data_IF_313776613598
#
_entry.id   IF_313776613598
#
_cell.length_a   1.000
_cell.length_b   1.000
_cell.length_c   1.000
_cell.angle_alpha   90.00
_cell.angle_beta   90.00
_cell.angle_gamma   90.00
#
_symmetry.space_group_name_H-M   'P 1'
#
loop_
_entity.id
_entity.type
_entity.pdbx_description
1 polymer ?
#
# COMPACT_ATOMS: atom_id res chain seq x y z
N UNK A 1 -23.70 10.77 30.90
CA UNK A 1 -23.67 9.18 30.71
C UNK A 1 -23.60 8.60 29.73
N UNK A 2 -22.34 8.90 28.59
CA UNK A 2 -22.33 8.25 27.57
C UNK A 2 -20.81 8.12 26.93
N UNK A 3 -20.82 6.69 27.31
CA UNK A 3 -19.95 5.62 27.01
C UNK A 3 -19.91 4.05 27.33
N UNK A 4 -21.04 3.17 27.10
CA UNK A 4 -20.69 2.13 27.61
C UNK A 4 -19.97 0.95 26.62
N UNK A 5 -18.37 0.60 27.75
CA UNK A 5 -17.41 0.48 26.95
C UNK A 5 -17.93 -1.09 27.34
N UNK A 6 -18.68 -2.28 27.12
CA UNK A 6 -19.06 -3.32 26.93
C UNK A 6 -19.47 -4.18 26.00
N UNK A 7 -19.06 -3.76 24.48
CA UNK A 7 -19.31 -4.41 23.46
C UNK A 7 -18.21 -5.33 22.89
N UNK A 8 -18.20 -6.88 22.94
CA UNK A 8 -17.22 -7.35 22.29
C UNK A 8 -16.96 -7.27 21.36
N UNK A 9 -17.84 -6.68 20.37
CA UNK A 9 -17.26 -6.03 19.12
C UNK A 9 -16.49 -5.12 18.79
N UNK A 10 -16.55 -3.88 19.61
CA UNK A 10 -16.30 -2.86 19.62
C UNK A 10 -14.74 -2.82 19.85
N UNK A 11 -14.05 -4.42 20.56
CA UNK A 11 -13.02 -4.04 20.73
C UNK A 11 -11.70 -4.84 19.56
N UNK A 12 -12.56 -5.70 18.81
CA UNK A 12 -11.79 -5.98 17.58
C UNK A 12 -12.01 -4.73 16.13
N UNK A 13 -13.17 -3.98 16.36
CA UNK A 13 -12.76 -2.95 16.22
C UNK A 13 -11.50 -1.76 16.21
N UNK A 14 -11.71 -1.27 17.38
CA UNK A 14 -10.45 -0.68 17.95
C UNK A 14 -9.32 -1.24 17.90
N UNK A 15 -8.82 -2.51 17.51
CA UNK A 15 -8.01 -2.93 17.26
C UNK A 15 -7.02 -3.56 16.02
N UNK A 16 -8.47 -3.37 14.60
CA UNK A 16 -7.89 -3.40 13.71
C UNK A 16 -7.95 -2.06 13.17
N UNK A 17 -8.41 -1.29 13.85
CA UNK A 17 -8.14 0.65 13.60
C UNK A 17 -6.97 0.96 14.18
N UNK A 18 -6.22 0.45 15.20
CA UNK A 18 -4.95 0.82 15.55
C UNK A 18 -4.22 -0.25 14.96
N UNK A 19 -4.34 -0.92 14.36
CA UNK A 19 -3.06 -2.18 13.81
C UNK A 19 -3.05 -1.58 12.16
N UNK A 20 -4.29 -0.92 11.47
CA UNK A 20 -4.22 -0.52 10.66
C UNK A 20 -3.37 0.97 10.84
N UNK A 21 -3.71 1.76 11.99
CA UNK A 21 -2.88 3.00 12.56
C UNK A 21 -1.24 2.87 12.70
N UNK A 22 -0.95 1.54 13.23
CA UNK A 22 0.26 1.57 13.35
C UNK A 22 0.75 1.07 12.40
N UNK A 23 0.71 -0.23 11.19
CA UNK A 23 0.78 -0.39 9.71
C UNK A 23 1.09 0.96 9.18
N UNK A 24 0.13 2.09 8.73
CA UNK A 24 -0.03 3.39 8.43
C UNK A 24 1.10 4.30 8.72
N UNK A 25 1.77 3.99 10.58
CA UNK A 25 2.68 4.73 10.48
C UNK A 25 4.02 4.26 10.73
N UNK A 26 4.33 2.69 10.55
CA UNK A 26 5.06 2.00 10.18
C UNK A 26 5.87 2.34 8.74
N UNK A 27 4.68 2.19 8.20
CA UNK A 27 4.97 2.03 6.57
C UNK A 27 5.23 3.68 6.24
N UNK A 28 4.62 5.11 6.85
CA UNK A 28 5.35 6.07 6.64
C UNK A 28 6.19 6.69 7.45
N UNK A 29 6.79 6.23 8.39
CA UNK A 29 7.90 6.55 8.96
C UNK A 29 9.37 5.52 8.10
N UNK A 30 9.02 5.03 7.78
CA UNK A 30 9.85 4.28 6.33
C UNK A 30 9.75 5.01 4.71
N UNK A 31 8.76 5.11 4.30
CA UNK A 31 8.32 6.31 3.48
C UNK A 31 9.25 7.61 3.68
N UNK A 32 8.99 8.21 4.79
CA UNK A 32 9.54 9.83 5.13
C UNK A 32 10.88 9.76 5.45
N UNK A 33 11.78 8.16 5.20
CA UNK A 33 13.17 8.52 5.35
C UNK A 33 13.84 9.56 5.94
N UNK A 34 14.10 9.00 7.69
CA UNK A 34 14.91 9.82 8.07
C UNK A 34 16.30 9.27 7.62
N UNK A 35 17.11 9.63 6.99
CA UNK A 35 18.20 9.44 6.25
C UNK A 35 18.63 9.35 5.10
N UNK A 36 18.73 10.21 4.20
CA UNK A 36 19.38 10.45 2.43
C UNK A 36 18.71 11.92 1.83
N UNK A 37 19.57 12.99 2.19
CA UNK A 37 19.43 13.79 1.26
C UNK A 37 19.96 13.79 -0.37
N UNK A 38 18.78 14.04 -1.24
CA UNK A 38 18.29 14.09 -2.41
C UNK A 38 17.29 14.53 -2.75
N UNK A 39 17.30 15.88 -3.21
CA UNK A 39 16.54 16.66 -4.06
C UNK A 39 14.89 16.94 -3.50
N UNK A 40 14.24 17.94 -2.68
CA UNK A 40 13.65 18.20 -3.10
C UNK A 40 12.59 18.48 -4.05
N UNK A 41 12.05 18.01 -4.85
CA UNK A 41 11.42 17.83 -6.06
C UNK A 41 9.48 17.21 -6.65
N UNK A 42 9.66 16.21 -5.34
CA UNK A 42 8.42 15.30 -5.74
C UNK A 42 7.34 16.25 -5.06
N UNK A 43 7.75 16.79 -3.27
CA UNK A 43 6.35 16.80 -2.98
C UNK A 43 6.26 18.11 -3.03
N UNK A 44 7.44 19.19 -3.81
CA UNK A 44 6.59 20.56 -4.18
C UNK A 44 6.67 20.38 -6.01
N UNK A 45 6.47 19.22 -6.56
CA UNK A 45 5.65 19.38 -7.69
C UNK A 45 4.41 18.18 -7.58
N UNK A 46 3.68 18.05 -6.62
CA UNK A 46 2.58 17.35 -6.13
C UNK A 46 1.71 17.87 -5.27
N UNK A 47 2.21 18.91 -4.69
CA UNK A 47 1.85 20.09 -3.67
C UNK A 47 2.33 21.45 -3.92
N UNK A 48 3.25 21.42 -4.85
CA UNK A 48 3.67 23.01 -4.78
C UNK A 48 3.06 23.58 -6.56
N UNK A 49 1.85 23.85 -6.27
CA UNK A 49 1.13 24.62 -7.41
C UNK A 49 -0.05 25.51 -6.99
N UNK A 50 0.04 26.56 -6.71
CA UNK A 50 -1.22 27.20 -6.36
C UNK A 50 -2.10 27.18 -4.92
N UNK A 51 -1.39 28.46 -4.32
CA UNK A 51 -1.83 29.23 -3.16
C UNK A 51 -3.84 29.70 -3.74
N UNK A 52 -4.49 29.18 -3.55
CA UNK A 52 -5.70 29.82 -3.44
C UNK A 52 -7.39 28.70 -3.79
N UNK A 53 -7.89 28.39 -2.91
CA UNK A 53 -9.66 27.77 -3.13
C UNK A 53 -9.85 26.55 -4.04
N UNK A 54 -10.08 25.70 -3.01
CA UNK A 54 -10.62 24.36 -3.57
C UNK A 54 -9.60 23.21 -4.02
N UNK A 55 -9.76 22.24 -2.69
CA UNK A 55 -9.05 21.36 -2.67
C UNK A 55 -9.39 19.97 -3.03
N UNK A 56 -10.46 20.29 -3.06
CA UNK A 56 -11.48 19.31 -3.48
C UNK A 56 -11.61 18.85 -5.50
N UNK A 57 -11.55 19.58 -5.99
CA UNK A 57 -11.80 19.68 -7.38
C UNK A 57 -10.86 19.15 -8.38
N UNK A 58 -9.53 19.56 -7.83
CA UNK A 58 -8.45 19.03 -8.37
C UNK A 58 -8.10 17.89 -8.65
N UNK A 59 -8.72 16.64 -7.74
CA UNK A 59 -8.11 15.02 -8.12
C UNK A 59 -9.08 14.60 -9.00
N UNK A 60 -10.49 15.10 -8.62
CA UNK A 60 -11.83 14.68 -9.17
C UNK A 60 -11.56 15.28 -10.71
N UNK A 61 -11.21 16.26 -11.58
CA UNK A 61 -10.73 16.93 -12.62
C UNK A 61 -9.18 16.30 -13.21
N UNK A 62 -8.38 16.10 -12.47
CA UNK A 62 -7.38 14.90 -13.11
C UNK A 62 -7.73 13.42 -13.44
N UNK A 63 -8.89 13.10 -13.06
CA UNK A 63 -9.32 11.77 -12.93
C UNK A 63 -10.28 11.96 -14.42
N UNK A 64 -11.30 13.19 -14.35
CA UNK A 64 -11.94 13.19 -15.55
C UNK A 64 -11.13 13.51 -16.60
N UNK A 65 -9.77 14.38 -16.68
CA UNK A 65 -8.89 14.89 -17.62
C UNK A 65 -8.48 13.41 -17.79
N UNK A 66 -8.03 12.13 -17.54
CA UNK A 66 -7.60 11.18 -17.97
C UNK A 66 -8.22 10.06 -18.56
N UNK A 67 -9.57 9.86 -17.86
CA UNK A 67 -10.89 9.11 -18.69
C UNK A 67 -10.78 9.82 -19.83
N UNK A 68 -11.02 11.06 -20.30
CA UNK A 68 -11.45 11.85 -21.57
C UNK A 68 -9.99 11.30 -22.56
N UNK A 69 -8.90 11.37 -22.01
CA UNK A 69 -7.58 10.65 -22.84
C UNK A 69 -7.96 9.41 -23.41
N UNK A 70 -8.34 8.76 -22.37
CA UNK A 70 -8.60 7.33 -22.43
C UNK A 70 -9.91 6.44 -23.63
N UNK A 71 -10.94 7.54 -23.39
CA UNK A 71 -11.95 7.45 -24.35
C UNK A 71 -11.65 8.02 -26.17
N UNK A 72 -10.12 8.67 -26.12
CA UNK A 72 -9.74 8.86 -27.15
C UNK A 72 -8.91 7.85 -27.61
N UNK A 73 -8.12 7.50 -26.90
CA UNK A 73 -6.89 6.08 -27.24
C UNK A 73 -6.97 5.60 -25.73
N UNK A 74 -8.00 4.36 -25.81
CA UNK A 74 -8.11 3.10 -24.43
C UNK A 74 -7.20 2.62 -23.91
N UNK A 75 -5.91 2.51 -24.85
CA UNK A 75 -4.61 1.46 -24.55
C UNK A 75 -3.58 2.82 -24.13
N UNK A 76 -3.86 3.71 -23.76
CA UNK A 76 -2.91 5.25 -23.45
C UNK A 76 -2.35 4.54 -22.20
N UNK A 77 -1.11 4.33 -22.04
CA UNK A 77 -0.57 3.96 -20.86
C UNK A 77 0.32 5.10 -20.24
N UNK A 78 0.29 6.08 -20.27
CA UNK A 78 0.51 7.41 -19.89
C UNK A 78 -1.02 7.35 -18.86
N UNK A 79 -2.04 7.96 -19.58
CA UNK A 79 -3.47 8.46 -18.95
C UNK A 79 -3.74 7.45 -17.96
N UNK A 80 -3.73 5.69 -18.40
CA UNK A 80 -3.90 4.71 -17.21
C UNK A 80 -3.02 4.72 -16.10
N UNK A 81 -1.84 4.56 -16.52
CA UNK A 81 -0.74 4.96 -15.10
C UNK A 81 -1.14 6.55 -14.11
N UNK A 82 -1.65 7.37 -15.06
CA UNK A 82 -1.78 8.88 -14.00
C UNK A 82 -3.02 8.71 -13.45
N UNK A 83 -3.82 7.66 -14.52
CA UNK A 83 -5.44 7.52 -13.63
C UNK A 83 -5.51 6.88 -12.41
N UNK A 84 -4.51 5.72 -12.42
CA UNK A 84 -4.34 5.08 -10.88
C UNK A 84 -4.17 5.62 -10.25
N UNK A 85 -3.05 6.62 -10.07
CA UNK A 85 -2.72 7.86 -9.01
C UNK A 85 -3.62 8.93 -8.48
N UNK A 86 -4.23 9.27 -9.92
CA UNK A 86 -5.37 10.09 -9.27
C UNK A 86 -6.65 9.68 -8.75
N UNK A 87 -7.22 8.40 -9.12
CA UNK A 87 -7.93 8.17 -8.24
C UNK A 87 -7.83 7.55 -7.15
N UNK A 88 -6.79 7.36 -6.85
CA UNK A 88 -6.13 7.08 -5.11
C UNK A 88 -5.77 8.15 -4.30
N UNK A 89 -4.99 9.14 -5.37
CA UNK A 89 -5.75 10.77 -4.54
C UNK A 89 -6.85 10.86 -4.30
N UNK A 90 -8.16 10.84 -5.12
CA UNK A 90 -8.99 11.44 -4.99
C UNK A 90 -10.30 10.65 -3.69
N UNK A 91 -9.61 9.54 -3.98
CA UNK A 91 -9.99 8.26 -2.81
C UNK A 91 -9.35 8.56 -1.45
N UNK A 92 -8.38 9.12 -1.33
CA UNK A 92 -7.41 9.27 0.21
C UNK A 92 -8.38 10.36 0.51
N UNK A 93 -8.50 11.96 -0.29
CA UNK A 93 -9.04 13.14 -0.37
C UNK A 93 -10.83 12.84 0.52
N UNK A 94 -11.27 11.86 -0.10
CA UNK A 94 -12.38 11.28 0.06
C UNK A 94 -12.66 10.72 1.30
N UNK A 95 -11.40 10.06 2.16
CA UNK A 95 -11.90 9.10 2.99
C UNK A 95 -11.51 10.69 4.26
N UNK A 96 -11.28 11.52 4.12
CA UNK A 96 -11.05 12.66 5.14
C UNK A 96 -12.27 13.03 5.71
N UNK A 97 -13.24 12.48 5.08
CA UNK A 97 -14.95 12.80 5.35
C UNK A 97 -15.52 11.94 5.61
N UNK A 98 -15.73 11.32 6.85
CA UNK A 98 -16.99 10.04 6.96
C UNK A 98 -17.81 9.71 6.40
N UNK A 99 -18.69 10.90 5.82
CA UNK A 99 -20.00 10.82 5.40
C UNK A 99 -19.63 9.89 3.71
N UNK A 100 -18.41 10.49 2.97
CA UNK A 100 -17.85 10.04 1.64
C UNK A 100 -16.85 8.45 1.70
N UNK A 101 -17.02 7.89 2.51
CA UNK A 101 -16.15 6.86 2.91
C UNK A 101 -16.97 5.75 1.84
N UNK A 102 -18.02 5.57 1.61
CA UNK A 102 -18.05 4.93 0.56
C UNK A 102 -18.23 5.20 -0.96
N UNK A 103 -17.22 6.36 -1.28
CA UNK A 103 -17.08 7.30 -2.81
C UNK A 103 -15.44 7.31 -2.45
N UNK A 104 -14.86 6.91 -1.41
CA UNK A 104 -13.42 6.81 -1.35
C UNK A 104 -13.10 5.07 -1.19
N UNK A 105 -14.03 4.07 -1.34
CA UNK A 105 -13.75 2.71 -1.58
C UNK A 105 -13.89 2.60 -2.88
N UNK A 106 -14.67 3.00 -3.37
CA UNK A 106 -15.36 3.07 -4.60
C UNK A 106 -14.60 3.46 -5.42
N UNK A 107 -13.45 4.62 -5.59
CA UNK A 107 -12.28 5.17 -6.48
C UNK A 107 -10.90 4.38 -5.85
N UNK A 108 -11.09 3.42 -4.88
CA UNK A 108 -9.87 2.64 -4.83
C UNK A 108 -10.32 1.36 -5.43
N UNK A 109 -11.45 0.91 -6.02
CA UNK A 109 -11.89 -0.37 -6.33
C UNK A 109 -11.39 -0.07 -7.72
N UNK A 110 -11.89 1.36 -8.07
CA UNK A 110 -11.89 2.11 -9.61
C UNK A 110 -10.28 2.04 -10.34
N UNK A 111 -9.38 2.11 -8.86
CA UNK A 111 -8.16 2.38 -8.99
C UNK A 111 -7.46 1.03 -9.40
N UNK A 112 -8.20 0.37 -8.51
CA UNK A 112 -7.29 -1.28 -8.73
C UNK A 112 -7.62 -1.92 -10.01
N UNK A 113 -8.93 -1.56 -10.57
CA UNK A 113 -9.37 -2.00 -11.91
C UNK A 113 -8.50 -1.24 -12.96
N UNK A 114 -8.13 -0.16 -12.92
CA UNK A 114 -7.40 0.84 -14.11
C UNK A 114 -5.84 0.29 -13.98
N UNK A 115 -5.50 -0.02 -12.67
CA UNK A 115 -4.13 -0.63 -12.95
C UNK A 115 -4.20 -2.28 -13.47
N UNK A 116 -5.03 -2.90 -13.24
CA UNK A 116 -5.04 -4.16 -13.99
C UNK A 116 -5.21 -4.20 -15.44
N UNK A 117 -5.87 -2.88 -16.00
CA UNK A 117 -6.00 -2.65 -16.98
C UNK A 117 -4.60 -2.16 -17.80
N UNK A 118 -3.86 -1.26 -17.00
CA UNK A 118 -2.94 -0.53 -17.29
C UNK A 118 -1.26 -1.64 -17.18
N UNK A 119 -1.81 -2.85 -16.57
CA UNK A 119 -1.14 -4.09 -16.69
C UNK A 119 -1.41 -5.00 -18.25
N UNK A 120 -2.60 -4.75 -18.56
CA UNK A 120 -2.88 -5.48 -20.18
C UNK A 120 -2.45 -5.00 -21.54
N UNK A 121 -2.46 -3.54 -21.35
CA UNK A 121 -1.97 -2.81 -22.20
C UNK A 121 -0.70 -2.49 -21.84
N UNK A 122 0.12 -2.83 -21.40
CA UNK A 122 2.14 -2.35 -21.36
C UNK A 122 2.55 -3.68 -20.50
N UNK A 123 2.89 -4.70 -21.47
CA UNK A 123 3.04 -5.99 -21.24
C UNK A 123 4.58 -5.74 -21.09
N UNK A 124 5.11 -4.83 -21.31
CA UNK A 124 6.86 -4.27 -21.42
C UNK A 124 6.96 -3.23 -19.77
N UNK A 125 7.76 -2.29 -19.70
CA UNK A 125 8.21 -1.73 -18.85
C UNK A 125 7.21 -1.27 -18.08
N UNK A 126 7.29 -1.27 -16.78
CA UNK A 126 5.96 -0.73 -15.49
C UNK A 126 6.99 0.53 -15.24
N UNK A 127 5.99 1.49 -15.30
CA UNK A 127 6.19 2.69 -14.34
C UNK A 127 5.97 2.69 -12.59
N UNK A 128 7.62 3.07 -12.20
CA UNK A 128 7.41 2.47 -10.75
C UNK A 128 6.69 3.37 -10.06
N UNK A 129 5.84 4.86 -10.45
CA UNK A 129 5.17 5.35 -9.77
C UNK A 129 3.87 4.75 -9.31
N UNK A 130 2.89 3.99 -10.78
CA UNK A 130 2.06 3.75 -10.77
C UNK A 130 1.62 2.29 -10.11
N UNK A 131 3.33 1.57 -10.51
CA UNK A 131 3.16 0.17 -9.33
C UNK A 131 3.29 0.44 -7.73
N UNK A 132 4.05 1.69 -7.70
CA UNK A 132 3.76 2.08 -6.00
C UNK A 132 2.38 2.05 -5.43
N UNK A 133 2.03 2.90 -6.74
CA UNK A 133 0.22 3.35 -6.16
C UNK A 133 -0.08 2.36 -6.22
N UNK A 134 0.05 1.15 -6.92
CA UNK A 134 -1.57 0.35 -7.17
C UNK A 134 -0.90 -0.51 -5.37
N UNK A 135 0.58 -0.80 -5.24
CA UNK A 135 1.00 -1.63 -3.63
C UNK A 135 -0.23 -0.81 -2.81
N UNK A 136 0.41 0.69 -2.63
CA UNK A 136 -0.64 1.22 -1.64
C UNK A 136 -2.21 1.11 -1.84
N UNK A 137 -2.55 1.42 -3.25
CA UNK A 137 -4.36 0.72 -3.92
C UNK A 137 -4.64 -0.93 -2.99
N UNK A 138 -3.99 -1.21 -3.09
CA UNK A 138 -4.29 -2.64 -2.20
C UNK A 138 -4.00 -3.23 -0.83
N UNK A 139 -2.75 -2.24 -0.79
CA UNK A 139 -2.48 -2.41 1.06
C UNK A 139 -3.78 -1.73 1.74
N UNK A 140 -4.35 -0.70 0.93
CA UNK A 140 -6.28 -0.12 1.74
C UNK A 140 -7.41 -1.04 1.67
N UNK A 141 -7.50 -1.61 0.55
CA UNK A 141 -8.42 -2.53 0.06
C UNK A 141 -7.66 -3.79 0.78
N UNK A 142 -6.84 -4.05 1.53
CA UNK A 142 -6.86 -5.54 2.57
C UNK A 142 -6.55 -6.68 1.55
N UNK A 143 -6.06 -6.54 0.54
CA UNK A 143 -5.77 -7.47 -0.83
C UNK A 143 -4.11 -7.67 -0.83
N UNK A 144 -3.54 -8.44 0.38
CA UNK A 144 -2.17 -8.68 0.25
C UNK A 144 -1.39 -9.38 -1.02
N UNK A 145 -2.12 -10.54 -1.52
CA UNK A 145 -1.35 -11.12 -2.41
C UNK A 145 -1.52 -10.31 -4.06
N UNK A 146 -2.49 -8.96 -4.18
CA UNK A 146 -2.40 -8.38 -5.32
C UNK A 146 -1.39 -7.35 -5.20
N UNK A 147 -1.21 -6.61 -3.54
CA UNK A 147 -0.03 -5.94 -2.90
C UNK A 147 1.43 -6.37 -3.44
N UNK A 148 1.17 -7.74 -2.79
CA UNK A 148 2.85 -8.72 -3.14
C UNK A 148 2.87 -8.57 -4.58
N UNK A 149 1.68 -8.70 -5.45
CA UNK A 149 1.94 -8.54 -6.97
C UNK A 149 2.60 -7.18 -7.74
N UNK A 150 2.01 -6.09 -6.90
CA UNK A 150 2.22 -4.90 -7.49
C UNK A 150 3.85 -4.80 -7.19
N UNK A 151 4.58 -5.19 -5.56
CA UNK A 151 5.37 -4.48 -4.98
C UNK A 151 6.58 -5.87 -5.58
N UNK A 152 5.98 -6.70 -6.75
CA UNK A 152 7.08 -7.54 -7.58
C UNK A 152 7.79 -6.43 -8.81
N UNK A 153 6.40 -5.91 -9.54
CA UNK A 153 6.81 -4.77 -10.44
C UNK A 153 7.63 -3.30 -9.65
N UNK A 154 7.18 -2.95 -8.32
CA UNK A 154 8.06 -1.99 -7.68
C UNK A 154 9.84 -2.32 -7.48
N UNK A 155 9.61 -3.70 -7.58
CA UNK A 155 11.23 -4.07 -7.60
C UNK A 155 12.04 -4.59 -9.27
N UNK A 156 11.13 -5.12 -9.93
CA UNK A 156 11.41 -5.16 -11.08
C UNK A 156 11.84 -3.93 -11.96
N UNK A 157 10.86 -2.30 -11.68
CA UNK A 157 11.17 -1.67 -12.42
C UNK A 157 12.32 -0.90 -11.41
N UNK A 158 12.68 -1.17 -10.43
CA UNK A 158 14.03 -0.54 -10.00
C UNK A 158 15.54 -1.57 -10.44
N UNK A 159 15.36 -2.59 -10.90
CA UNK A 159 16.47 -3.39 -11.47
C UNK A 159 17.67 -3.54 -10.56
N UNK A 160 18.81 -3.33 -10.76
CA UNK A 160 19.75 -3.48 -10.07
C UNK A 160 20.02 -2.80 -8.77
N UNK A 161 18.87 -1.32 -8.60
CA UNK A 161 19.08 -0.72 -7.69
C UNK A 161 18.09 -1.61 -6.51
N UNK A 162 17.37 -2.27 -6.54
CA UNK A 162 16.17 -2.59 -5.71
C UNK A 162 17.34 -3.20 -4.59
N UNK A 163 16.37 -2.36 -3.62
CA UNK A 163 16.81 -2.05 -1.70
C UNK A 163 16.19 -3.52 -1.19
N UNK A 164 17.18 -4.06 0.18
CA UNK A 164 16.61 -4.55 0.96
C UNK A 164 14.88 -4.34 1.80
N UNK A 165 14.43 -3.02 1.78
CA UNK A 165 13.52 -2.45 2.41
C UNK A 165 11.88 -2.70 1.44
N UNK A 166 12.06 -2.63 -0.02
CA UNK A 166 11.71 -3.09 -1.08
C UNK A 166 10.91 -4.43 -1.02
N UNK A 167 12.24 -5.59 -0.50
CA UNK A 167 12.04 -6.94 -0.51
C UNK A 167 11.53 -6.99 1.02
N UNK A 168 11.63 -6.64 2.16
CA UNK A 168 11.10 -6.33 3.60
C UNK A 168 9.04 -6.45 2.90
N UNK A 169 9.37 -5.37 2.32
CA UNK A 169 7.58 -4.42 1.91
C UNK A 169 6.83 -5.89 1.20
N UNK A 170 7.80 -6.89 0.04
CA UNK A 170 7.10 -7.96 -0.30
C UNK A 170 6.84 -9.04 0.43
N UNK A 171 8.27 -9.51 1.65
CA UNK A 171 7.99 -10.24 2.42
C UNK A 171 6.71 -10.39 3.30
N UNK A 172 6.72 -8.56 3.63
CA UNK A 172 5.08 -8.42 4.64
C UNK A 172 3.88 -8.83 3.99
N UNK A 173 3.63 -8.32 2.25
CA UNK A 173 2.32 -8.82 1.52
C UNK A 173 2.16 -10.16 1.53
N UNK A 174 3.26 -10.71 1.07
CA UNK A 174 3.56 -12.34 0.81
C UNK A 174 3.00 -13.07 1.67
N UNK A 175 3.71 -12.71 3.09
CA UNK A 175 3.30 -13.21 4.33
C UNK A 175 1.93 -13.31 4.67
N UNK A 176 1.07 -11.74 4.54
CA UNK A 176 -0.12 -11.75 4.98
C UNK A 176 -1.21 -12.73 4.16
N UNK A 177 -0.89 -12.70 2.84
CA UNK A 177 -1.19 -13.66 1.65
C UNK A 177 -1.20 -15.12 2.00
N UNK A 178 -0.16 -15.27 2.39
CA UNK A 178 -0.25 -17.20 2.49
C UNK A 178 0.52 -17.47 1.57
N UNK A 179 1.36 -16.47 0.92
CA UNK A 179 2.54 -16.68 -0.32
C UNK A 179 4.09 -16.98 0.14
N UNK A 180 3.75 -18.44 1.46
CA UNK A 180 4.91 -18.85 1.79
C UNK A 180 6.52 -18.87 1.42
N UNK A 181 6.15 -19.05 -0.12
CA UNK A 181 7.87 -19.60 -0.79
C UNK A 181 7.82 -18.49 -1.52
N UNK A 182 7.38 -17.12 -2.01
CA UNK A 182 7.62 -15.71 -1.95
C UNK A 182 8.04 -15.43 -0.73
N UNK A 183 7.20 -15.03 0.26
CA UNK A 183 7.91 -14.53 1.84
C UNK A 183 9.30 -15.36 1.73
N UNK A 184 9.61 -16.21 1.61
CA UNK A 184 10.83 -16.85 2.28
C UNK A 184 11.99 -16.27 1.18
N UNK A 185 11.50 -16.42 0.00
CA UNK A 185 12.47 -15.93 -1.08
C UNK A 185 12.78 -14.29 -0.39
N UNK A 186 11.83 -13.43 -0.88
CA UNK A 186 11.73 -11.77 -0.15
C UNK A 186 12.49 -11.86 1.27
N UNK A 187 11.93 -12.81 2.20
CA UNK A 187 13.27 -12.50 2.99
C UNK A 187 14.72 -12.68 3.18
N UNK A 188 15.05 -13.57 2.68
CA UNK A 188 16.35 -14.01 1.98
C UNK A 188 16.93 -12.96 1.76
N UNK A 189 16.39 -12.52 0.36
CA UNK A 189 16.88 -11.47 -0.36
C UNK A 189 17.05 -9.99 0.61
N UNK A 190 16.24 -9.70 1.23
CA UNK A 190 16.01 -8.80 2.07
C UNK A 190 17.49 -8.84 3.01
N UNK A 191 17.77 -9.60 3.57
CA UNK A 191 19.07 -9.98 4.41
C UNK A 191 20.38 -10.12 3.30
N UNK A 192 20.30 -10.62 2.51
CA UNK A 192 20.83 -10.47 1.57
C UNK A 192 21.72 -9.06 1.12
N UNK A 193 20.51 -8.07 0.46
CA UNK A 193 20.86 -6.28 0.46
C UNK A 193 21.08 -5.74 2.10
N UNK A 194 21.20 -6.11 2.58
CA UNK A 194 21.03 -4.97 4.06
C UNK A 194 22.71 -4.73 4.26
N UNK A 195 22.45 -3.37 3.90
CA UNK A 195 24.24 -2.84 3.46
C UNK A 195 25.32 -2.92 5.00
N UNK A 196 24.70 -3.14 6.25
CA UNK A 196 25.47 -3.82 7.05
C UNK A 196 24.81 -4.68 7.96
N UNK A 197 25.64 -4.57 9.28
CA UNK A 197 24.93 -6.12 10.20
C UNK A 197 23.85 -5.32 11.26
N UNK A 198 23.92 -4.25 11.30
CA UNK A 198 22.79 -3.61 11.86
C UNK A 198 22.04 -3.29 11.07
N UNK A 199 21.62 -2.63 9.92
CA UNK A 199 20.57 -2.84 9.27
C UNK A 199 20.40 -4.50 8.54
N UNK A 200 20.83 -5.64 9.03
CA UNK A 200 20.54 -6.58 8.69
C UNK A 200 19.67 -7.35 10.03
N UNK A 201 20.21 -7.06 11.31
CA UNK A 201 19.79 -7.21 12.45
C UNK A 201 18.56 -6.98 12.36
N UNK A 202 17.98 -5.39 12.09
CA UNK A 202 16.83 -4.77 12.12
C UNK A 202 15.79 -5.24 11.07
N UNK A 203 16.18 -5.38 10.23
CA UNK A 203 15.30 -6.19 9.10
C UNK A 203 14.73 -7.87 9.48
N UNK A 204 15.58 -8.05 9.93
CA UNK A 204 15.21 -10.00 9.80
C UNK A 204 14.53 -9.73 11.33
N UNK A 205 14.66 -8.42 12.49
CA UNK A 205 13.60 -8.55 13.87
C UNK A 205 12.38 -7.95 13.52
N UNK A 206 12.29 -7.09 12.48
CA UNK A 206 10.67 -6.79 11.58
C UNK A 206 9.87 -7.73 11.46
N UNK A 207 10.70 -8.56 9.97
CA UNK A 207 10.44 -9.64 9.89
C UNK A 207 9.69 -11.01 10.31
N UNK A 208 11.06 -11.19 11.47
CA UNK A 208 10.30 -12.26 12.75
C UNK A 208 9.31 -11.67 13.54
N UNK A 209 9.24 -10.76 13.58
CA UNK A 209 8.54 -9.96 14.50
C UNK A 209 6.78 -10.57 13.90
N UNK A 210 6.61 -10.52 12.29
CA UNK A 210 5.54 -10.30 11.56
C UNK A 210 5.31 -12.39 11.43
N UNK A 211 6.13 -12.90 11.40
CA UNK A 211 5.76 -14.25 11.20
C UNK A 211 5.22 -14.52 12.85
N UNK A 212 5.75 -14.19 13.78
CA UNK A 212 5.90 -14.42 15.30
C UNK A 212 4.00 -14.30 15.68
N UNK A 213 3.86 -12.86 14.83
CA UNK A 213 2.47 -12.49 15.42
C UNK A 213 1.50 -13.50 14.51
N UNK A 214 1.27 -13.75 13.83
CA UNK A 214 0.74 -14.93 12.89
C UNK A 214 0.48 -16.51 13.30
N UNK A 215 1.78 -16.94 14.35
CA UNK A 215 1.57 -18.24 14.87
C UNK A 215 0.74 -18.51 16.48
N UNK A 216 0.84 -16.70 16.88
CA UNK A 216 0.50 -16.76 18.37
C UNK A 216 -1.59 -16.66 18.33
N UNK A 217 -1.76 -16.73 16.58
CA UNK A 217 -3.39 -16.30 16.78
C UNK A 217 -4.46 -17.99 16.56
N UNK A 218 -3.23 -18.90 16.34
CA UNK A 218 -4.08 -20.24 16.54
C UNK A 218 -3.75 -21.32 17.44
N UNK A 219 -3.99 -20.85 18.74
CA UNK A 219 -4.65 -21.35 20.49
C UNK A 219 -5.98 -21.22 20.61
N UNK A 220 -7.21 -21.76 19.21
CA UNK A 220 -8.09 -21.75 20.17
C UNK A 220 -8.18 -22.53 21.29
N UNK A 221 -9.08 -22.48 22.50
CA UNK A 221 -8.72 -22.71 23.54
C UNK A 221 -9.82 -23.92 23.77
N UNK A 222 -9.11 -24.99 24.09
CA UNK A 222 -9.37 -26.30 24.18
C UNK A 222 -10.96 -25.96 25.13
N UNK A 223 -12.06 -26.64 24.31
CA UNK A 223 -13.25 -26.80 24.98
C UNK A 223 -13.17 -28.06 25.83
N UNK A 224 -13.09 -27.64 27.63
CA UNK A 224 -12.81 -27.95 28.38
C UNK A 224 -14.63 -29.11 28.58
N UNK A 225 -14.47 -30.47 27.67
CA UNK A 225 -15.47 -31.36 28.36
C UNK A 225 -15.29 -31.57 29.89
N UNK A 226 -16.19 -30.59 30.56
CA UNK A 226 -16.55 -31.40 31.96
C UNK A 226 -17.86 -32.64 32.06
N UNK A 227 -17.81 -33.30 32.93
CA UNK A 227 -18.93 -34.57 32.79
C UNK A 227 -19.49 -33.56 33.39
#
# INVERSE_FOLDING_TARGET
>A
MLFDLRGRGRRRTIQVIYLLLAVIMAVGLIGFGIGGATNGGFIDSVFGGGSGGGGDDVFEKRVEENVAKLDLNPNDQAALAALVTARYQLAQQLATDPDKAKEADAELDLAARTWNRYLKANPGQIDDSAARTAVNVFSVLNKPAEAATAQEYVIEASGTGATYQQYATLFNYAYAAGQTRKADLAYDKALELAPSKDSRAAVKAQMDGVKNQSSGTTTAPDAATGE
#
